data_IF_564853717180
#
_entry.id   IF_564853717180
#
_cell.length_a   1.000
_cell.length_b   1.000
_cell.length_c   1.000
_cell.angle_alpha   90.00
_cell.angle_beta   90.00
_cell.angle_gamma   90.00
#
_symmetry.space_group_name_H-M   'P 1'
#
loop_
_entity.id
_entity.type
_entity.pdbx_description
1 polymer ?
#
# COMPACT_ATOMS: atom_id res chain seq x y z
N UNK A 1 20.06 -9.16 6.90
CA UNK A 1 19.71 -9.14 8.52
C UNK A 1 19.27 -7.85 8.49
N UNK A 2 18.28 -7.61 9.72
CA UNK A 2 18.27 -5.68 10.07
C UNK A 2 19.26 -5.80 11.35
N UNK A 3 19.71 -4.61 11.17
CA UNK A 3 20.82 -3.70 11.53
C UNK A 3 20.64 -3.88 13.25
N UNK A 4 21.07 -4.01 14.24
CA UNK A 4 20.94 -3.91 15.49
C UNK A 4 20.47 -2.35 15.94
N UNK A 5 20.99 -1.64 15.58
CA UNK A 5 20.20 -0.14 16.25
C UNK A 5 19.03 -0.13 15.81
N UNK A 6 18.51 -0.92 14.38
CA UNK A 6 17.12 -0.52 14.30
C UNK A 6 15.90 -1.53 14.91
N UNK A 7 16.87 -2.50 15.13
CA UNK A 7 15.85 -3.96 16.36
C UNK A 7 15.52 -2.83 17.66
N UNK A 8 16.71 -2.40 18.01
CA UNK A 8 16.48 -1.75 19.69
C UNK A 8 15.39 -0.33 19.18
N UNK A 9 15.51 0.47 18.31
CA UNK A 9 14.86 0.98 18.41
C UNK A 9 12.98 0.87 17.84
N UNK A 10 12.83 -0.15 17.35
CA UNK A 10 12.09 -0.71 16.98
C UNK A 10 11.00 -1.35 18.74
N UNK A 11 11.85 -1.95 19.92
CA UNK A 11 11.62 -2.24 21.22
C UNK A 11 11.42 -1.50 21.53
N UNK A 12 12.30 -0.39 21.88
CA UNK A 12 11.44 1.19 22.40
C UNK A 12 10.67 2.09 22.07
N UNK A 13 10.28 1.24 20.65
CA UNK A 13 8.87 2.17 20.41
C UNK A 13 7.44 1.50 20.87
N UNK A 14 7.95 0.54 21.46
CA UNK A 14 6.38 -0.44 21.50
C UNK A 14 5.55 -0.02 22.77
N UNK A 15 6.37 0.74 23.81
CA UNK A 15 6.25 1.09 25.13
C UNK A 15 5.79 2.32 24.81
N UNK A 16 5.47 3.45 23.76
CA UNK A 16 5.24 4.55 22.98
C UNK A 16 3.63 4.71 22.72
N UNK A 17 3.10 6.25 22.94
CA UNK A 17 2.17 6.78 22.17
C UNK A 17 2.46 7.15 20.72
N UNK A 18 1.82 6.68 19.78
CA UNK A 18 1.91 7.32 18.41
C UNK A 18 0.84 7.77 17.79
N UNK A 19 0.89 9.00 17.58
CA UNK A 19 -0.34 9.41 16.71
C UNK A 19 -0.05 8.81 15.15
N UNK A 20 -0.81 7.97 14.59
CA UNK A 20 -0.50 6.91 13.40
C UNK A 20 -0.78 8.10 12.07
N UNK A 21 -1.34 9.19 11.62
CA UNK A 21 -0.93 9.77 10.66
C UNK A 21 -0.02 11.05 10.59
N UNK A 22 0.65 11.08 11.42
CA UNK A 22 1.97 11.60 11.89
C UNK A 22 2.95 10.79 11.79
N UNK A 23 2.90 9.60 12.20
CA UNK A 23 3.87 8.47 11.62
C UNK A 23 3.93 8.16 10.03
N UNK A 24 2.97 8.49 9.91
CA UNK A 24 2.60 7.90 8.33
C UNK A 24 3.28 9.02 7.30
N UNK A 25 2.93 10.45 7.88
CA UNK A 25 3.41 11.52 7.17
C UNK A 25 4.68 11.84 7.18
N UNK A 26 5.68 11.97 8.51
CA UNK A 26 6.92 11.52 8.30
C UNK A 26 7.88 10.31 7.21
N UNK A 27 6.72 9.09 7.45
CA UNK A 27 7.35 7.93 6.66
C UNK A 27 6.97 7.95 5.72
N UNK A 28 6.33 9.28 5.14
CA UNK A 28 6.10 9.55 3.21
C UNK A 28 7.10 10.42 2.87
N UNK A 29 8.04 10.96 4.15
CA UNK A 29 8.33 12.14 3.53
C UNK A 29 9.68 11.44 3.13
N UNK A 30 9.83 10.68 4.30
CA UNK A 30 11.42 9.81 4.25
C UNK A 30 11.20 8.69 3.06
N UNK A 31 10.20 8.26 2.70
CA UNK A 31 10.04 7.14 1.12
C UNK A 31 10.53 8.58 0.30
N UNK A 32 9.87 9.42 0.15
CA UNK A 32 10.14 10.74 -0.95
C UNK A 32 11.18 10.95 -0.90
N UNK A 33 12.05 10.91 -0.09
CA UNK A 33 13.34 11.30 -0.20
C UNK A 33 14.06 10.74 -0.95
N UNK A 34 13.66 9.55 -0.21
CA UNK A 34 14.99 8.21 -0.43
C UNK A 34 14.68 8.12 -2.36
N UNK A 35 13.48 7.98 -2.55
CA UNK A 35 13.20 7.29 -3.90
C UNK A 35 12.83 8.27 -4.97
N UNK A 36 12.79 9.78 -4.57
CA UNK A 36 12.25 10.71 -5.44
C UNK A 36 10.73 10.88 -5.66
N UNK A 37 9.79 10.15 -5.04
CA UNK A 37 8.75 10.03 -5.21
C UNK A 37 7.84 11.03 -4.84
N UNK A 38 6.72 11.49 -5.16
CA UNK A 38 5.63 12.82 -4.64
C UNK A 38 5.40 12.45 -3.18
N UNK A 39 5.53 11.16 -3.05
CA UNK A 39 4.60 10.81 -1.77
C UNK A 39 5.13 8.99 -1.31
N UNK A 40 5.09 8.77 -0.17
CA UNK A 40 5.41 7.12 0.13
C UNK A 40 4.28 6.52 0.78
N UNK A 41 3.88 5.43 0.95
CA UNK A 41 2.81 4.72 1.78
C UNK A 41 3.35 3.41 1.97
N UNK A 42 3.51 3.88 3.54
CA UNK A 42 3.97 2.21 4.23
C UNK A 42 2.73 1.04 4.12
N UNK A 43 3.06 -0.07 3.81
CA UNK A 43 2.10 -0.66 3.76
C UNK A 43 2.69 -2.26 4.53
N UNK A 44 1.59 -3.21 4.84
CA UNK A 44 2.38 -4.43 5.35
C UNK A 44 2.92 -5.47 4.13
N UNK A 45 3.12 -5.25 3.20
CA UNK A 45 3.75 -6.00 1.82
C UNK A 45 3.96 -5.52 0.61
N UNK A 46 4.31 -5.99 -0.12
CA UNK A 46 4.47 -5.65 -1.76
C UNK A 46 2.20 -6.60 -2.48
N UNK A 47 2.08 -7.35 -1.39
CA UNK A 47 0.70 -7.99 -2.00
C UNK A 47 -0.25 -6.95 -1.66
N UNK A 48 -0.08 -5.72 -0.49
CA UNK A 48 -1.49 -4.84 -0.03
C UNK A 48 -0.89 -3.83 -0.45
N UNK A 49 0.42 -3.24 -1.03
CA UNK A 49 0.87 -2.25 -1.93
C UNK A 49 0.17 -2.02 -3.32
N UNK A 50 -0.24 -3.52 -3.83
CA UNK A 50 -0.57 -3.45 -5.07
C UNK A 50 -2.57 -3.22 -4.85
N UNK A 51 -2.97 -3.78 -4.32
CA UNK A 51 -4.36 -4.12 -3.45
C UNK A 51 -4.79 -2.21 -3.21
N UNK A 52 -4.09 -1.61 -2.40
CA UNK A 52 -4.40 -0.52 -2.19
C UNK A 52 -4.16 0.29 -3.55
N UNK A 53 -2.92 0.06 -4.29
CA UNK A 53 -2.67 1.40 -5.39
C UNK A 53 -4.06 0.84 -6.54
N UNK A 54 -4.89 -0.23 -6.73
CA UNK A 54 -5.35 -0.63 -7.52
C UNK A 54 -6.56 0.08 -7.06
N UNK A 55 -6.82 -0.40 -5.48
CA UNK A 55 -8.24 0.71 -4.97
C UNK A 55 -8.23 2.10 -5.18
N UNK A 56 -7.21 2.36 -4.67
CA UNK A 56 -7.12 4.07 -5.06
C UNK A 56 -6.59 4.30 -6.67
N UNK A 57 -6.61 3.88 -7.26
CA UNK A 57 -6.76 4.16 -8.94
C UNK A 57 -8.45 4.19 -9.17
N UNK A 58 -8.83 3.07 -8.45
CA UNK A 58 -10.59 2.59 -9.21
C UNK A 58 -11.25 3.66 -8.73
N UNK A 59 -10.94 4.22 -7.22
CA UNK A 59 -11.66 5.28 -6.68
C UNK A 59 -11.39 6.90 -6.49
N UNK A 60 -10.42 7.05 -6.68
CA UNK A 60 -9.75 8.23 -6.80
C UNK A 60 -10.10 8.84 -5.70
N UNK A 61 -9.99 9.62 -5.10
CA UNK A 61 -10.21 11.18 -4.33
C UNK A 61 -11.92 10.83 -3.72
N UNK A 62 -12.55 10.47 -3.96
CA UNK A 62 -14.15 10.00 -3.72
C UNK A 62 -13.83 8.59 -3.05
N UNK A 63 -13.94 9.69 -1.64
CA UNK A 63 -14.28 8.31 -0.60
C UNK A 63 -15.25 7.70 0.16
N UNK A 64 -16.48 8.18 -0.74
CA UNK A 64 -17.54 6.93 -0.64
C UNK A 64 -17.44 6.03 -1.66
N UNK A 65 -17.03 5.89 -3.08
CA UNK A 65 -16.59 4.69 -3.42
C UNK A 65 -15.50 3.98 -2.97
N UNK A 66 -14.71 4.70 -2.29
CA UNK A 66 -13.49 3.96 -1.38
C UNK A 66 -14.29 2.59 -0.33
N UNK A 67 -15.02 3.59 0.29
CA UNK A 67 -15.47 2.46 1.61
C UNK A 67 -16.65 2.07 0.68
N UNK A 68 -17.18 1.72 -0.37
CA UNK A 68 -18.41 0.92 -0.79
C UNK A 68 -17.43 0.00 -1.42
N UNK A 69 -16.23 -0.29 -1.42
CA UNK A 69 -14.99 -1.20 -1.75
C UNK A 69 -15.82 -2.52 -0.91
N UNK A 70 -15.74 -3.53 -1.53
CA UNK A 70 -15.33 -4.06 -3.02
C UNK A 70 -16.94 -4.12 -3.55
N UNK A 71 -17.62 -3.66 -3.55
CA UNK A 71 -18.87 -3.48 -4.70
C UNK A 71 -17.99 -2.18 -5.58
N UNK A 72 -17.75 -2.74 -7.05
CA UNK A 72 -17.60 -1.81 -7.25
C UNK A 72 -18.42 -1.43 -8.82
N UNK A 73 -19.58 -2.23 -8.31
CA UNK A 73 -21.01 -1.23 -9.31
C UNK A 73 -21.01 -0.20 -9.64
N UNK A 74 -20.46 0.93 -8.93
CA UNK A 74 -20.39 2.06 -9.50
C UNK A 74 -19.12 3.36 -9.27
N UNK A 75 -18.18 2.08 -9.61
CA UNK A 75 -16.62 2.14 -10.15
C UNK A 75 -16.53 2.18 -11.99
N UNK A 76 -16.15 2.75 -12.62
CA UNK A 76 -16.46 3.38 -14.09
C UNK A 76 -15.07 3.07 -14.28
N UNK A 77 -13.79 2.72 -13.65
CA UNK A 77 -12.71 2.69 -13.90
C UNK A 77 -11.83 1.23 -12.90
N UNK A 78 -11.92 0.01 -13.62
CA UNK A 78 -11.85 -0.80 -13.55
C UNK A 78 -11.37 -1.93 -14.25
N UNK A 79 -10.16 -1.49 -15.09
CA UNK A 79 -9.43 -1.96 -16.15
C UNK A 79 -7.97 -2.04 -15.67
N UNK A 80 -7.06 -3.18 -15.67
CA UNK A 80 -5.63 -3.55 -15.14
C UNK A 80 -5.02 -3.82 -16.21
N UNK A 81 -3.81 -2.89 -16.66
CA UNK A 81 -2.81 -3.31 -17.49
C UNK A 81 -1.93 -3.49 -16.55
N UNK A 82 -0.97 -4.94 -16.98
CA UNK A 82 0.44 -5.60 -16.46
C UNK A 82 0.72 -6.41 -17.52
N UNK A 83 2.03 -6.08 -17.29
CA UNK A 83 3.66 -6.39 -18.09
C UNK A 83 3.41 -7.97 -17.98
N UNK A 84 3.25 -8.77 -19.14
CA UNK A 84 3.17 -10.24 -19.13
C UNK A 84 4.40 -11.11 -18.18
N UNK A 85 5.47 -10.34 -17.73
CA UNK A 85 6.71 -10.99 -17.07
C UNK A 85 6.12 -10.68 -15.57
N UNK A 86 5.51 -9.62 -15.26
CA UNK A 86 4.96 -9.17 -13.71
C UNK A 86 3.83 -10.73 -13.25
N UNK A 87 3.36 -11.15 -14.60
CA UNK A 87 2.26 -12.36 -14.41
C UNK A 87 3.04 -13.51 -13.15
N UNK A 88 3.58 -13.27 -12.04
CA UNK A 88 4.27 -14.24 -11.31
C UNK A 88 2.67 -14.77 -10.28
N UNK A 89 3.41 -15.88 -9.49
CA UNK A 89 2.93 -16.56 -8.23
C UNK A 89 3.68 -16.72 -7.36
N UNK A 90 3.29 -15.53 -6.28
CA UNK A 90 4.78 -15.20 -4.69
C UNK A 90 4.09 -15.87 -3.76
N UNK A 91 3.43 -17.16 -3.75
CA UNK A 91 2.37 -17.86 -2.91
C UNK A 91 0.74 -17.55 -2.87
N UNK A 92 0.26 -16.77 -3.88
CA UNK A 92 -0.61 -16.34 -4.42
C UNK A 92 -0.55 -15.99 -5.72
N UNK A 93 -1.77 -16.26 -6.41
CA UNK A 93 -1.27 -15.74 -7.98
C UNK A 93 -1.94 -14.53 -8.46
N UNK A 94 -1.16 -13.29 -8.62
CA UNK A 94 -0.92 -11.87 -9.33
C UNK A 94 -2.47 -11.74 -10.09
N UNK A 95 -2.78 -12.59 -10.96
CA UNK A 95 -4.11 -12.10 -11.11
C UNK A 95 -5.80 -12.19 -10.81
N UNK A 96 -5.50 -13.64 -10.20
CA UNK A 96 -6.62 -13.09 -8.94
C UNK A 96 -6.61 -12.40 -7.81
N UNK A 97 -5.69 -11.84 -7.24
CA UNK A 97 -5.38 -10.63 -6.20
C UNK A 97 -6.22 -9.63 -7.15
N UNK A 98 -5.35 -9.26 -8.18
CA UNK A 98 -6.00 -7.99 -9.17
C UNK A 98 -7.76 -8.28 -9.09
N UNK A 99 -8.17 -9.48 -9.33
CA UNK A 99 -9.57 -9.38 -9.86
C UNK A 99 -10.58 -9.80 -8.59
N UNK A 100 -9.47 -9.93 -7.30
CA UNK A 100 -10.04 -9.54 -5.61
C UNK A 100 -10.39 -8.01 -5.18
N UNK A 101 -9.54 -7.30 -5.73
CA UNK A 101 -9.90 -5.96 -5.46
C UNK A 101 -11.41 -5.53 -5.49
#
# INVERSE_FOLDING_TARGET
MVPDEIAQCVAESLGRFVEMYALQAEASHNIAQATGSEAGCVTASVASGICISLAATMTGADLGLAEDLPDISKVSKNEVIILKGHVVNYGSNINQQIRLV
#
